data_IF_837160940501
#
_entry.id   IF_837160940501
#
_cell.length_a   1.000
_cell.length_b   1.000
_cell.length_c   1.000
_cell.angle_alpha   90.00
_cell.angle_beta   90.00
_cell.angle_gamma   90.00
#
_symmetry.space_group_name_H-M   'P 1'
#
loop_
_entity.id
_entity.type
_entity.pdbx_description
1 polymer ?
#
# COMPACT_ATOMS: atom_id res chain seq x y z
N UNK A 1 -11.26 -19.34 -7.87
CA UNK A 1 -11.31 -17.97 -7.87
C UNK A 1 -11.19 -17.51 -8.97
N UNK A 2 -12.73 -15.89 -9.46
CA UNK A 2 -12.62 -15.76 -11.09
C UNK A 2 -11.86 -15.04 -11.28
N UNK A 3 -11.76 -15.05 -12.70
CA UNK A 3 -10.91 -14.30 -13.48
C UNK A 3 -10.78 -12.83 -13.66
N UNK A 4 -12.06 -12.08 -12.88
CA UNK A 4 -11.73 -10.78 -12.48
C UNK A 4 -11.08 -10.41 -11.88
N UNK A 5 -10.79 -11.16 -10.71
CA UNK A 5 -10.51 -10.99 -9.61
C UNK A 5 -8.87 -11.20 -9.30
N UNK A 6 -8.41 -12.50 -10.28
CA UNK A 6 -6.81 -12.50 -10.55
C UNK A 6 -6.54 -11.52 -11.29
N UNK A 7 -7.28 -11.18 -11.91
CA UNK A 7 -6.92 -9.82 -13.05
C UNK A 7 -6.50 -8.68 -12.31
N UNK A 8 -7.61 -8.30 -11.20
CA UNK A 8 -7.40 -7.56 -10.32
C UNK A 8 -6.05 -7.08 -9.40
N UNK A 9 -5.74 -8.86 -8.56
CA UNK A 9 -4.55 -8.75 -8.46
C UNK A 9 -3.26 -8.40 -9.47
N UNK A 10 -3.34 -9.09 -10.00
CA UNK A 10 -2.45 -8.69 -11.21
C UNK A 10 -1.91 -7.33 -11.11
N UNK A 11 -2.85 -6.41 -11.47
CA UNK A 11 -3.05 -4.83 -11.74
C UNK A 11 -2.60 -4.42 -10.69
N UNK A 12 -2.86 -4.79 -9.51
CA UNK A 12 -2.33 -4.23 -8.01
C UNK A 12 -0.65 -4.39 -8.10
N UNK A 13 -0.31 -6.06 -8.27
CA UNK A 13 1.06 -5.84 -8.18
C UNK A 13 1.93 -5.45 -9.27
N UNK A 14 1.20 -5.41 -10.32
CA UNK A 14 2.07 -4.39 -11.43
C UNK A 14 2.27 -3.04 -11.33
N UNK A 15 1.12 -2.30 -10.48
CA UNK A 15 1.62 -0.69 -9.81
C UNK A 15 2.28 -0.75 -8.55
N UNK A 16 2.45 -2.09 -7.59
CA UNK A 16 3.48 -1.84 -7.22
C UNK A 16 4.81 -2.26 -7.12
N UNK A 17 5.36 -2.96 -7.95
CA UNK A 17 6.37 -3.17 -8.93
C UNK A 17 6.77 -1.83 -9.17
N UNK A 18 5.69 -1.45 -10.25
CA UNK A 18 6.38 0.00 -11.49
C UNK A 18 6.54 1.09 -10.29
N UNK A 19 5.85 1.13 -8.99
CA UNK A 19 6.29 1.85 -8.29
C UNK A 19 7.68 2.02 -7.23
N UNK A 20 7.83 0.55 -6.90
CA UNK A 20 9.10 0.61 -6.50
C UNK A 20 9.94 0.83 -7.55
N UNK A 21 9.98 0.49 -8.46
CA UNK A 21 11.31 0.67 -9.46
C UNK A 21 11.55 2.50 -9.30
N UNK A 22 10.46 2.97 -9.65
CA UNK A 22 10.14 4.43 -9.87
C UNK A 22 10.93 4.92 -8.57
N UNK A 23 10.30 4.52 -7.19
CA UNK A 23 11.12 4.93 -5.78
C UNK A 23 13.26 4.63 -6.10
N UNK A 24 13.03 3.49 -6.17
CA UNK A 24 14.72 2.98 -6.49
C UNK A 24 15.31 4.26 -7.17
N UNK A 25 14.97 4.54 -8.63
CA UNK A 25 15.32 5.03 -9.59
C UNK A 25 15.17 6.84 -9.20
N UNK A 26 14.50 7.13 -8.18
CA UNK A 26 14.49 8.61 -8.36
C UNK A 26 14.70 9.29 -6.70
N UNK A 27 15.04 8.10 -5.57
CA UNK A 27 15.66 8.22 -3.68
C UNK A 27 16.28 9.71 -3.65
N UNK A 28 17.70 9.35 -4.54
CA UNK A 28 18.79 9.94 -4.70
C UNK A 28 18.57 11.05 -5.41
N UNK A 29 17.86 11.69 -6.16
CA UNK A 29 17.39 13.28 -6.51
C UNK A 29 17.33 13.97 -5.63
N UNK A 30 17.94 15.42 -5.61
CA UNK A 30 17.63 15.67 -4.85
C UNK A 30 16.79 17.25 -5.36
N UNK A 31 16.77 16.87 -6.61
CA UNK A 31 15.64 18.25 -7.49
C UNK A 31 13.76 17.95 -6.88
N UNK A 32 13.46 19.00 -6.31
CA UNK A 32 11.85 19.00 -5.66
C UNK A 32 10.91 18.23 -6.35
N UNK A 33 11.17 18.33 -8.27
CA UNK A 33 10.07 17.28 -8.47
C UNK A 33 10.56 15.98 -8.62
N UNK A 34 11.94 15.59 -8.45
CA UNK A 34 11.59 14.17 -8.33
C UNK A 34 11.40 13.57 -6.64
N UNK A 35 11.97 14.10 -5.68
CA UNK A 35 11.30 14.39 -4.16
C UNK A 35 9.82 14.24 -4.16
N UNK A 36 9.43 15.07 -5.05
CA UNK A 36 7.58 15.04 -4.78
C UNK A 36 7.34 13.58 -5.92
N UNK A 37 7.97 13.27 -6.74
CA UNK A 37 7.45 11.93 -7.55
C UNK A 37 7.95 10.42 -6.66
N UNK A 38 8.49 10.81 -5.71
CA UNK A 38 9.11 9.91 -5.06
C UNK A 38 7.99 9.51 -4.27
N UNK A 39 7.04 10.97 -3.56
CA UNK A 39 6.30 10.42 -2.33
C UNK A 39 4.72 10.22 -3.13
N UNK A 40 5.15 10.55 -4.35
CA UNK A 40 3.86 10.27 -5.34
C UNK A 40 3.49 8.34 -5.15
N UNK A 41 4.71 8.48 -5.59
CA UNK A 41 5.27 6.49 -5.92
C UNK A 41 5.15 5.86 -4.82
N UNK A 42 5.52 6.39 -3.65
CA UNK A 42 5.25 5.70 -2.54
C UNK A 42 3.91 6.09 -1.55
N UNK A 43 3.20 6.60 -2.21
CA UNK A 43 1.46 7.13 -1.99
C UNK A 43 1.19 5.94 -2.34
N UNK A 44 1.36 5.71 -4.11
CA UNK A 44 0.49 4.58 -4.44
C UNK A 44 0.79 3.36 -4.65
N UNK A 45 2.29 3.10 -3.96
CA UNK A 45 2.71 1.70 -3.44
C UNK A 45 2.18 1.31 -2.44
N UNK A 46 1.68 1.62 -0.95
CA UNK A 46 0.89 1.69 -0.21
C UNK A 46 -0.42 1.43 -0.28
N UNK A 47 -1.35 2.13 -1.01
CA UNK A 47 -2.32 2.55 -1.49
C UNK A 47 -2.83 0.40 -1.98
N UNK A 48 -2.07 0.43 -3.09
CA UNK A 48 -1.71 -0.74 -3.53
C UNK A 48 -1.61 -1.85 -2.93
N UNK A 49 -1.07 -1.89 -1.76
CA UNK A 49 -0.78 -2.67 -0.78
C UNK A 49 -1.69 -2.99 0.15
N UNK A 50 -2.63 -2.24 0.34
CA UNK A 50 -3.75 -2.07 1.05
C UNK A 50 -4.85 -2.38 0.57
N UNK A 51 -5.16 -2.23 -0.51
CA UNK A 51 -6.18 -2.66 -1.67
C UNK A 51 -6.33 -3.91 -1.77
N UNK A 52 -4.83 -4.73 -1.91
CA UNK A 52 -4.70 -6.07 -1.72
C UNK A 52 -5.00 -6.57 -0.68
N UNK A 53 -4.71 -6.16 0.42
CA UNK A 53 -5.45 -6.96 1.76
C UNK A 53 -6.40 -6.99 1.98
N UNK A 54 -7.21 -5.55 1.75
CA UNK A 54 -9.11 -5.53 1.76
C UNK A 54 -9.44 -6.60 0.77
N UNK A 55 -8.91 -7.24 -0.19
CA UNK A 55 -9.32 -7.81 -1.20
C UNK A 55 -9.23 -9.13 -0.72
N UNK A 56 -7.97 -9.51 -0.01
CA UNK A 56 -7.61 -10.87 0.61
C UNK A 56 -8.36 -10.66 1.93
N UNK A 57 -8.94 -9.87 2.74
CA UNK A 57 -10.09 -9.96 4.16
C UNK A 57 -11.17 -10.59 3.45
N UNK A 58 -11.71 -9.97 2.24
CA UNK A 58 -13.06 -9.81 1.25
C UNK A 58 -13.23 -11.65 0.83
N UNK A 59 -11.99 -12.00 0.54
CA UNK A 59 -11.89 -13.51 -0.01
C UNK A 59 -12.19 -14.61 0.98
N UNK A 60 -11.96 -14.31 2.40
CA UNK A 60 -11.51 -15.13 3.42
C UNK A 60 -13.06 -14.91 4.22
N UNK A 61 -14.20 -14.00 2.78
CA UNK A 61 -15.55 -13.97 3.51
C UNK A 61 -15.54 -13.24 4.92
N UNK A 62 -14.53 -12.37 5.12
CA UNK A 62 -14.48 -11.51 6.61
C UNK A 62 -15.12 -9.93 5.90
N UNK A 63 -15.34 -9.07 6.86
CA UNK A 63 -15.69 -8.10 6.80
C UNK A 63 -14.89 -7.49 6.55
N UNK A 64 -14.59 -6.18 5.06
CA UNK A 64 -13.62 -4.76 4.71
C UNK A 64 -13.72 -4.44 5.92
N UNK A 65 -12.87 -3.76 6.69
CA UNK A 65 -13.11 -2.38 7.24
C UNK A 65 -11.90 -1.45 6.75
N UNK A 66 -10.97 -0.33 7.71
CA UNK A 66 -10.10 0.09 7.66
C UNK A 66 -9.01 -0.85 7.52
N UNK A 67 -7.68 0.38 7.18
CA UNK A 67 -6.15 0.00 6.65
C UNK A 67 -6.01 -1.05 7.89
N UNK A 68 -5.75 -0.26 8.91
CA UNK A 68 -4.85 -0.93 10.14
C UNK A 68 -5.97 -2.86 10.46
N UNK A 69 -7.57 -2.30 10.52
CA UNK A 69 -7.99 -3.69 10.97
C UNK A 69 -7.79 -4.60 9.89
N UNK A 70 -7.85 -4.05 8.80
CA UNK A 70 -7.77 -5.58 7.58
C UNK A 70 -6.30 -5.69 8.04
N UNK A 71 -5.37 -5.13 8.07
CA UNK A 71 -3.72 -5.61 8.06
C UNK A 71 -3.54 -7.12 9.44
N UNK A 72 -4.55 -5.89 10.45
CA UNK A 72 -4.57 -7.36 11.99
C UNK A 72 -5.64 -8.38 11.53
N UNK A 73 -6.20 -8.03 10.70
CA UNK A 73 -7.30 -9.72 10.64
C UNK A 73 -6.19 -10.19 9.43
N UNK A 74 -5.41 -10.01 8.82
CA UNK A 74 -4.58 -10.79 8.12
C UNK A 74 -3.73 -11.73 9.00
N UNK A 75 -2.82 -10.87 9.72
CA UNK A 75 -1.92 -10.86 10.66
C UNK A 75 -2.45 -12.35 11.35
N UNK A 76 -3.87 -11.93 12.23
CA UNK A 76 -4.65 -13.43 13.27
C UNK A 76 -4.87 -14.86 11.96
N UNK A 77 -4.49 -14.30 10.74
CA UNK A 77 -5.62 -15.26 9.77
C UNK A 77 -3.88 -16.09 9.59
N UNK A 78 -2.52 -15.64 10.25
CA UNK A 78 -1.31 -16.47 9.43
C UNK A 78 -0.83 -16.07 8.29
N UNK A 79 -1.63 -14.68 7.63
CA UNK A 79 -1.17 -14.27 6.02
C UNK A 79 0.01 -13.61 6.36
N UNK A 80 0.08 -12.64 7.41
CA UNK A 80 0.97 -12.05 7.45
C UNK A 80 2.06 -12.16 9.29
N UNK A 81 3.44 -11.98 9.42
CA UNK A 81 3.85 -12.22 10.34
C UNK A 81 3.77 -11.03 11.29
N UNK A 82 3.60 -10.78 12.67
CA UNK A 82 4.19 -9.94 13.13
C UNK A 82 4.73 -8.45 13.15
N UNK A 83 5.98 -9.73 12.49
CA UNK A 83 7.02 -8.28 11.35
C UNK A 83 6.32 -7.15 10.18
N UNK A 84 5.32 -8.19 9.23
CA UNK A 84 5.17 -7.72 8.20
C UNK A 84 3.84 -6.92 8.74
N UNK A 85 3.07 -6.99 9.65
CA UNK A 85 2.14 -5.99 10.22
C UNK A 85 2.38 -4.78 10.82
N UNK A 86 3.57 -4.89 11.49
CA UNK A 86 4.09 -3.77 12.16
C UNK A 86 4.57 -2.73 10.62
N UNK A 87 5.18 -3.20 10.18
CA UNK A 87 6.14 -2.71 8.78
C UNK A 87 5.36 -2.16 7.72
N UNK A 88 4.02 -2.88 7.60
CA UNK A 88 2.85 -2.60 6.84
C UNK A 88 2.07 -1.11 7.85
N UNK A 89 2.00 -1.43 8.48
CA UNK A 89 0.58 0.14 9.44
C UNK A 89 1.62 1.17 9.70
N UNK A 90 3.25 0.99 9.76
CA UNK A 90 4.21 2.17 10.28
C UNK A 90 4.40 2.54 8.37
N UNK A 91 4.18 2.12 7.50
CA UNK A 91 4.14 2.08 5.68
C UNK A 91 2.93 3.16 5.74
N UNK A 92 1.65 2.90 5.86
CA UNK A 92 0.44 3.37 5.81
C UNK A 92 0.33 4.85 6.93
N UNK A 93 0.53 4.56 7.72
CA UNK A 93 1.13 5.73 8.73
C UNK A 93 2.09 7.01 8.23
N UNK A 94 3.04 6.50 7.41
CA UNK A 94 4.10 7.22 6.67
C UNK A 94 3.08 8.05 5.64
N UNK A 95 2.00 7.26 4.38
CA UNK A 95 1.48 7.23 3.65
C UNK A 95 0.64 8.37 3.89
N UNK A 96 0.07 8.38 5.17
CA UNK A 96 -1.32 9.24 5.05
C UNK A 96 -0.34 10.80 5.78
N UNK A 97 0.45 10.78 6.50
CA UNK A 97 1.75 11.60 6.94
C UNK A 97 1.78 12.42 5.77
N UNK A 98 2.47 11.60 4.61
CA UNK A 98 2.98 12.13 3.17
C UNK A 98 1.61 12.67 2.51
N UNK A 99 0.56 12.31 2.49
CA UNK A 99 -0.73 12.83 2.34
C UNK A 99 -1.48 13.81 2.89
N UNK A 100 -1.12 14.09 4.32
CA UNK A 100 -1.71 15.44 5.13
C UNK A 100 -1.03 16.35 4.82
N UNK A 101 0.44 16.31 4.77
CA UNK A 101 1.23 17.07 4.19
C UNK A 101 1.15 18.05 2.65
N UNK A 102 1.37 17.17 1.87
CA UNK A 102 0.91 17.27 0.27
C UNK A 102 -0.50 17.69 0.13
N UNK A 103 -1.71 17.48 0.99
CA UNK A 103 -2.86 18.35 0.87
C UNK A 103 -2.93 19.98 1.38
N UNK A 104 -1.88 19.71 2.55
CA UNK A 104 -2.15 21.21 2.90
C UNK A 104 -3.07 20.72 4.27
N UNK A 105 -3.33 21.31 5.24
CA UNK A 105 -4.23 21.85 5.96
C UNK A 105 -5.50 22.39 5.46
N UNK A 106 -6.41 22.16 5.30
CA UNK A 106 -7.98 22.90 5.50
C UNK A 106 -7.47 24.22 6.60
#
# INVERSE_FOLDING_TARGET
MDENRITRYRQKISVIEKRKENIKTWIDEEDEKSVLAVYKSYQELIESFTDIFAMIVKNLNELVEDDYTNIEKLRKRGILSEEQEGLMKEANGLRNRLVHEYNGLE
#
